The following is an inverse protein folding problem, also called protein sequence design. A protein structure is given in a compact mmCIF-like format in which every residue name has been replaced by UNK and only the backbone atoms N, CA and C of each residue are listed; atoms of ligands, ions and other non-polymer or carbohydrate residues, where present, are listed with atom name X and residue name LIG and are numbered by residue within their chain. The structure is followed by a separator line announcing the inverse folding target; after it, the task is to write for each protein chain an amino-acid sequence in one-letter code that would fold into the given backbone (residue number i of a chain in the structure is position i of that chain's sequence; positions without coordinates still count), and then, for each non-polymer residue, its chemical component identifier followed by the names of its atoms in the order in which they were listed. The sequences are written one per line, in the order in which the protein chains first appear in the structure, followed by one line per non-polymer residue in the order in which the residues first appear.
data_IF_655848014509
#
_entry.id   IF_655848014509
#
_cell.length_a   1.000
_cell.length_b   1.000
_cell.length_c   1.000
_cell.angle_alpha   90.00
_cell.angle_beta   90.00
_cell.angle_gamma   90.00
#
_symmetry.space_group_name_H-M   'P 1'
#
loop_
_entity.id
_entity.type
_entity.pdbx_description
1 polymer ?
#
# COMPACT_ATOMS: atom_id res chain seq x y z
N UNK A 1 -29.55 8.03 30.49
CA UNK A 1 -30.41 7.42 30.13
C UNK A 1 -30.40 7.92 28.46
N UNK A 2 -30.84 6.68 27.87
CA UNK A 2 -31.13 6.96 26.11
C UNK A 2 -32.51 7.91 25.65
N UNK A 3 -31.76 8.69 25.15
CA UNK A 3 -33.36 9.78 24.66
C UNK A 3 -34.89 8.97 24.06
N UNK A 4 -35.86 9.69 24.19
CA UNK A 4 -36.77 8.64 24.11
C UNK A 4 -36.76 8.16 22.21
N UNK A 5 -36.53 9.47 21.49
CA UNK A 5 -36.34 9.10 20.18
C UNK A 5 -35.51 8.25 19.68
N UNK A 6 -34.14 7.98 20.23
CA UNK A 6 -33.49 6.87 19.87
C UNK A 6 -33.72 5.60 20.46
N UNK A 7 -34.29 5.41 21.60
CA UNK A 7 -35.34 4.15 21.95
C UNK A 7 -36.22 4.07 20.29
N UNK A 8 -36.93 4.94 19.97
CA UNK A 8 -38.12 4.40 19.15
C UNK A 8 -37.71 4.34 17.75
N UNK A 9 -36.43 4.81 17.53
CA UNK A 9 -35.82 4.66 16.44
C UNK A 9 -34.98 3.21 16.37
N UNK A 10 -35.02 2.70 17.62
CA UNK A 10 -34.33 1.37 17.62
C UNK A 10 -35.86 -0.19 17.39
N UNK A 11 -36.88 0.43 17.78
CA UNK A 11 -37.75 -0.17 17.72
C UNK A 11 -38.72 -0.12 16.46
N UNK A 12 -37.92 0.73 15.66
CA UNK A 12 -38.42 0.69 13.69
C UNK A 12 -39.11 1.81 13.43
N UNK A 13 -39.03 2.79 14.49
CA UNK A 13 -40.02 4.11 14.34
C UNK A 13 -38.97 5.20 13.11
N UNK A 14 -39.64 6.02 12.80
CA UNK A 14 -38.64 7.11 12.19
C UNK A 14 -39.04 8.43 12.70
N UNK A 15 -37.63 9.07 13.32
CA UNK A 15 -38.28 9.99 14.26
C UNK A 15 -37.43 11.14 13.46
N UNK A 16 -37.02 11.07 12.22
CA UNK A 16 -35.93 11.61 11.69
C UNK A 16 -36.82 12.68 10.03
N UNK A 17 -36.31 14.23 9.98
CA UNK A 17 -37.14 14.09 8.43
C UNK A 17 -37.07 13.39 7.67
N UNK A 18 -38.73 12.88 6.94
CA UNK A 18 -39.09 11.89 5.82
C UNK A 18 -37.94 12.13 4.93
N UNK A 19 -36.99 10.98 4.08
CA UNK A 19 -36.54 10.82 2.87
C UNK A 19 -37.18 11.21 1.70
N UNK A 20 -36.56 11.47 0.35
CA UNK A 20 -37.64 11.68 -0.45
C UNK A 20 -38.15 10.32 -1.27
N UNK A 21 -39.15 10.75 -1.30
CA UNK A 21 -40.28 9.69 -1.82
C UNK A 21 -41.09 9.42 -0.64
N UNK A 22 -40.69 9.54 0.14
CA UNK A 22 -42.08 9.76 1.61
C UNK A 22 -42.48 10.61 2.36
N UNK A 23 -43.10 10.35 3.38
CA UNK A 23 -43.81 11.18 4.04
C UNK A 23 -44.08 10.93 5.31
N UNK A 24 -44.34 11.74 6.18
CA UNK A 24 -44.41 11.50 8.01
C UNK A 24 -45.53 10.91 8.19
N UNK A 25 -45.87 9.90 9.13
CA UNK A 25 -47.11 9.92 9.70
C UNK A 25 -47.05 9.69 10.88
N UNK A 26 -47.99 10.05 11.77
CA UNK A 26 -48.42 9.64 13.39
C UNK A 26 -49.36 8.73 13.14
N UNK A 27 -49.29 7.50 14.02
CA UNK A 27 -50.07 6.23 13.95
C UNK A 27 -50.11 6.23 15.73
N UNK A 28 -51.63 5.53 16.52
CA UNK A 28 -51.89 5.23 17.32
C UNK A 28 -50.86 3.78 17.72
N UNK A 29 -50.14 3.80 18.81
CA UNK A 29 -49.79 2.44 19.28
C UNK A 29 -49.90 2.16 20.77
N UNK A 30 -49.70 1.21 21.15
CA UNK A 30 -50.01 0.28 22.66
C UNK A 30 -49.58 1.84 23.38
N UNK A 31 -48.48 1.90 23.15
CA UNK A 31 -47.45 3.07 23.83
C UNK A 31 -47.66 4.60 23.61
N UNK A 32 -48.60 4.74 22.50
CA UNK A 32 -48.93 6.25 22.50
C UNK A 32 -48.53 6.78 20.68
N UNK A 33 -48.82 7.77 20.51
CA UNK A 33 -48.22 8.20 19.11
C UNK A 33 -47.32 7.82 18.71
N UNK A 34 -46.65 7.14 17.70
CA UNK A 34 -45.51 6.80 16.79
C UNK A 34 -45.33 7.68 15.27
N UNK A 35 -44.00 7.75 14.86
CA UNK A 35 -44.31 8.45 13.49
C UNK A 35 -43.49 7.23 12.91
N UNK A 36 -44.03 6.86 11.68
CA UNK A 36 -43.68 6.22 10.93
C UNK A 36 -43.60 6.75 9.24
N UNK A 37 -42.93 6.16 7.97
CA UNK A 37 -43.02 6.60 7.16
C UNK A 37 -43.92 5.72 6.08
N UNK A 38 -45.02 6.60 5.31
CA UNK A 38 -45.91 6.53 4.12
C UNK A 38 -45.01 6.65 3.21
N UNK A 39 -45.56 6.23 1.92
CA UNK A 39 -45.12 6.86 0.45
C UNK A 39 -45.88 7.69 0.02
N UNK A 40 -44.84 8.77 -0.27
CA UNK A 40 -45.28 9.97 -0.86
C UNK A 40 -46.00 9.55 -2.18
N UNK A 41 -47.27 10.56 -2.58
CA UNK A 41 -47.74 10.03 -3.93
C UNK A 41 -47.25 10.38 -5.12
N UNK A 42 -46.46 11.54 -5.38
CA UNK A 42 -45.69 11.93 -6.36
C UNK A 42 -44.48 11.51 -6.61
N UNK A 43 -43.48 11.62 -5.08
CA UNK A 43 -41.85 11.34 -5.44
C UNK A 43 -41.66 9.44 -5.27
N UNK A 44 -42.79 8.89 -4.51
CA UNK A 44 -42.72 7.26 -4.26
C UNK A 44 -42.91 6.31 -6.23
N UNK A 45 -43.68 7.02 -6.66
CA UNK A 45 -43.51 6.13 -8.23
C UNK A 45 -41.63 6.65 -9.02
N UNK A 46 -41.71 8.00 -8.72
CA UNK A 46 -40.30 8.29 -9.40
C UNK A 46 -39.18 7.21 -8.51
N UNK A 47 -39.28 6.77 -7.10
CA UNK A 47 -38.01 5.97 -6.77
C UNK A 47 -38.18 4.41 -6.72
N UNK A 48 -39.40 4.10 -7.36
CA UNK A 48 -39.73 2.77 -7.58
C UNK A 48 -39.30 2.42 -9.16
N UNK A 49 -39.52 3.18 -9.92
CA UNK A 49 -39.01 3.55 -11.04
C UNK A 49 -37.52 3.52 -11.09
N UNK A 50 -36.78 4.38 -10.06
CA UNK A 50 -35.26 4.31 -10.22
C UNK A 50 -34.53 2.94 -9.87
N UNK A 51 -34.98 2.33 -9.07
CA UNK A 51 -34.50 1.04 -8.57
C UNK A 51 -35.03 -0.39 -9.49
N UNK A 52 -36.15 -0.14 -10.32
CA UNK A 52 -36.47 -0.71 -11.52
C UNK A 52 -35.64 -0.64 -12.46
N UNK A 53 -35.56 0.45 -13.14
CA UNK A 53 -34.66 1.15 -14.29
C UNK A 53 -32.92 0.51 -14.03
N UNK A 54 -32.48 0.69 -12.86
CA UNK A 54 -31.44 0.59 -12.58
C UNK A 54 -30.97 -1.02 -12.48
N UNK A 55 -31.88 -1.96 -11.85
CA UNK A 55 -31.90 -3.02 -11.49
C UNK A 55 -31.94 -4.08 -13.01
N UNK A 56 -32.20 -3.39 -13.68
CA UNK A 56 -32.17 -3.53 -15.62
C UNK A 56 -31.04 -4.09 -15.61
N UNK A 57 -30.16 -3.22 -15.50
CA UNK A 57 -28.96 -3.44 -15.67
C UNK A 57 -28.43 -2.37 -17.12
N UNK A 58 -29.97 -1.87 -17.94
CA UNK A 58 -29.36 -1.89 -19.45
C UNK A 58 -29.05 -0.07 -19.75
N UNK A 59 -29.17 0.54 -18.76
CA UNK A 59 -29.03 2.19 -18.47
C UNK A 59 -27.96 2.70 -17.84
N UNK A 60 -26.93 3.58 -18.13
CA UNK A 60 -26.38 4.30 -17.71
C UNK A 60 -27.02 5.42 -16.63
N UNK A 61 -25.97 5.69 -15.28
CA UNK A 61 -26.46 6.08 -14.22
C UNK A 61 -26.92 7.69 -14.51
N UNK A 62 -26.63 7.98 -15.82
CA UNK A 62 -26.32 9.53 -16.63
C UNK A 62 -27.83 9.51 -17.34
N UNK A 63 -28.16 8.31 -18.29
CA UNK A 63 -29.00 7.96 -18.75
C UNK A 63 -30.64 7.85 -17.68
N UNK A 64 -30.34 7.13 -16.73
CA UNK A 64 -30.65 7.36 -15.65
C UNK A 64 -32.09 8.25 -14.47
N UNK A 65 -30.87 9.26 -14.90
CA UNK A 65 -30.93 10.62 -13.93
C UNK A 65 -31.87 11.21 -15.18
N UNK A 66 -31.52 11.34 -16.66
CA UNK A 66 -32.17 12.18 -17.57
C UNK A 66 -34.00 11.21 -17.78
N UNK A 67 -34.29 10.32 -17.42
CA UNK A 67 -35.22 10.01 -17.99
C UNK A 67 -36.10 10.77 -16.82
N UNK A 68 -35.36 10.08 -15.48
CA UNK A 68 -36.49 10.60 -13.92
C UNK A 68 -36.75 11.82 -14.07
N UNK A 69 -35.98 12.88 -14.86
CA UNK A 69 -35.79 14.55 -15.14
C UNK A 69 -37.13 14.72 -15.95
N UNK A 70 -37.04 13.83 -17.03
CA UNK A 70 -38.06 14.21 -17.99
C UNK A 70 -39.63 13.44 -17.31
N UNK A 71 -39.61 12.65 -16.14
CA UNK A 71 -40.39 12.40 -15.48
C UNK A 71 -40.99 13.18 -14.25
N UNK A 72 -40.28 14.24 -14.52
CA UNK A 72 -40.50 15.28 -13.35
C UNK A 72 -39.64 15.12 -11.83
N UNK A 73 -39.05 14.58 -11.92
CA UNK A 73 -38.00 14.62 -10.92
C UNK A 73 -37.52 16.46 -10.35
N UNK A 74 -37.76 16.27 -9.11
CA UNK A 74 -37.18 17.71 -8.85
C UNK A 74 -36.83 17.28 -6.92
N UNK A 75 -35.92 17.79 -6.37
CA UNK A 75 -35.47 17.75 -5.35
C UNK A 75 -36.10 18.92 -4.43
N UNK A 76 -36.32 17.91 -3.46
CA UNK A 76 -37.53 19.08 -2.02
C UNK A 76 -36.86 20.34 -1.83
N UNK A 77 -37.94 21.22 -2.23
CA UNK A 77 -37.36 22.78 -1.84
C UNK A 77 -37.31 23.10 -0.37
N UNK A 78 -36.31 23.95 0.14
CA UNK A 78 -36.15 24.56 1.57
C UNK A 78 -35.87 25.76 1.63
N UNK A 79 -36.72 25.81 2.07
CA UNK A 79 -36.49 28.01 2.48
C UNK A 79 -35.52 27.86 3.72
N UNK A 80 -34.67 28.85 3.71
CA UNK A 80 -33.87 29.30 4.82
C UNK A 80 -34.58 30.82 5.33
N UNK A 81 -35.05 31.08 6.42
CA UNK A 81 -35.65 32.29 6.77
C UNK A 81 -34.56 33.08 7.67
N UNK A 82 -35.06 34.35 7.62
CA UNK A 82 -34.10 34.95 9.27
C UNK A 82 -34.65 34.55 10.17
N UNK A 83 -33.37 34.85 11.25
CA UNK A 83 -33.48 34.34 12.79
C UNK A 83 -34.17 35.28 13.35
N UNK A 84 -34.63 36.39 12.92
CA UNK A 84 -34.62 38.31 13.59
C UNK A 84 -36.42 38.08 12.69
N UNK A 85 -36.44 37.54 11.54
CA UNK A 85 -37.63 37.84 10.68
C UNK A 85 -38.10 36.62 10.10
N UNK A 86 -39.20 36.37 10.30
CA UNK A 86 -39.16 34.86 9.91
C UNK A 86 -40.14 34.73 8.84
N UNK A 87 -40.32 35.66 8.43
CA UNK A 87 -41.13 35.88 6.96
C UNK A 87 -40.45 36.38 6.00
N UNK A 88 -38.89 36.61 6.42
CA UNK A 88 -38.26 37.10 5.29
C UNK A 88 -37.01 35.76 4.68
N UNK A 89 -37.42 35.59 3.32
CA UNK A 89 -36.53 34.20 2.80
C UNK A 89 -34.71 34.74 2.75
N UNK A 90 -33.45 34.29 3.62
CA UNK A 90 -32.73 34.59 2.96
C UNK A 90 -32.23 33.78 2.05
N UNK A 91 -32.65 32.12 1.66
CA UNK A 91 -31.75 31.68 0.55
C UNK A 91 -32.80 30.28 0.47
N UNK A 92 -33.18 30.02 -1.41
CA UNK A 92 -33.49 28.59 -1.27
C UNK A 92 -32.46 28.00 -2.01
N UNK A 93 -33.22 26.34 -1.21
CA UNK A 93 -32.48 25.16 -2.01
C UNK A 93 -33.32 23.91 -2.03
N UNK A 94 -32.79 22.85 -3.62
CA UNK A 94 -33.18 22.18 -4.27
C UNK A 94 -34.18 22.97 -5.00
N UNK A 95 -35.04 21.89 -5.82
CA UNK A 95 -35.25 22.15 -6.92
C UNK A 95 -34.84 21.90 -7.93
N UNK A 96 -33.68 21.43 -7.70
CA UNK A 96 -32.82 20.64 -9.01
C UNK A 96 -32.93 19.53 -9.27
N UNK A 97 -32.70 19.15 -10.76
CA UNK A 97 -32.70 17.85 -11.12
C UNK A 97 -31.67 16.84 -10.08
N UNK A 98 -32.10 15.36 -10.33
CA UNK A 98 -31.48 14.46 -10.22
C UNK A 98 -30.03 14.50 -11.48
N UNK A 99 -28.70 14.32 -10.92
CA UNK A 99 -27.56 14.18 -11.04
C UNK A 99 -26.72 12.73 -10.16
N UNK A 100 -25.69 12.57 -11.07
CA UNK A 100 -25.43 11.28 -10.56
C UNK A 100 -24.84 11.20 -9.44
N UNK A 101 -24.29 12.11 -8.39
CA UNK A 101 -23.84 11.75 -7.26
C UNK A 101 -24.82 11.74 -5.97
N UNK A 102 -26.69 12.46 -6.83
CA UNK A 102 -27.93 12.38 -5.93
C UNK A 102 -28.35 10.92 -6.55
N UNK A 103 -28.41 10.77 -7.22
CA UNK A 103 -28.64 9.16 -7.66
C UNK A 103 -28.41 8.38 -6.79
N UNK A 104 -26.69 8.17 -6.48
CA UNK A 104 -25.51 7.92 -5.72
C UNK A 104 -26.26 7.30 -4.34
N UNK A 105 -26.53 8.58 -4.14
CA UNK A 105 -27.08 8.85 -2.37
C UNK A 105 -28.20 8.22 -1.91
N UNK A 106 -29.55 8.11 -3.36
CA UNK A 106 -30.77 7.44 -3.29
C UNK A 106 -30.45 5.87 -3.05
N UNK A 107 -29.49 5.47 -3.97
CA UNK A 107 -30.25 3.92 -4.43
C UNK A 107 -29.07 3.04 -2.93
N UNK A 108 -28.05 3.71 -2.51
CA UNK A 108 -27.43 3.24 -1.40
C UNK A 108 -28.43 3.09 0.06
N UNK A 109 -29.56 3.95 -0.32
CA UNK A 109 -30.27 3.79 1.43
C UNK A 109 -30.99 2.94 1.91
N UNK A 110 -30.83 2.27 2.74
CA UNK A 110 -31.67 0.83 2.87
C UNK A 110 -33.01 1.17 3.08
N UNK A 111 -33.17 2.55 4.42
CA UNK A 111 -34.70 2.73 3.95
C UNK A 111 -35.76 2.87 2.76
N UNK A 112 -35.34 2.30 1.45
CA UNK A 112 -36.06 1.95 0.36
C UNK A 112 -36.81 0.86 0.38
N UNK A 113 -35.65 -0.14 1.16
CA UNK A 113 -36.08 -1.50 1.26
C UNK A 113 -36.82 -1.38 2.90
N UNK A 114 -37.12 -0.52 3.52
CA UNK A 114 -37.36 -0.61 4.78
C UNK A 114 -36.87 -1.16 6.38
N UNK A 115 -35.37 -0.87 5.55
CA UNK A 115 -34.79 -1.00 6.66
C UNK A 115 -33.81 0.09 7.02
N UNK A 116 -33.58 0.50 8.24
CA UNK A 116 -32.61 1.83 9.14
C UNK A 116 -31.97 1.43 9.52
N UNK A 117 -30.76 1.92 8.84
CA UNK A 117 -28.71 1.89 9.51
C UNK A 117 -28.71 3.26 9.42
N UNK A 118 -28.70 3.45 11.39
CA UNK A 118 -28.36 4.94 11.47
C UNK A 118 -27.52 5.19 12.59
N UNK A 119 -27.07 6.39 13.51
CA UNK A 119 -26.28 6.87 13.90
C UNK A 119 -27.11 6.77 15.27
N UNK A 120 -28.88 6.04 15.58
CA UNK A 120 -29.44 5.71 16.52
C UNK A 120 -29.38 4.47 16.67
N UNK A 121 -29.34 3.83 15.75
CA UNK A 121 -29.27 2.14 15.53
C UNK A 121 -27.99 1.72 15.96
N UNK A 122 -26.88 2.40 16.34
CA UNK A 122 -25.37 2.14 16.23
C UNK A 122 -24.70 1.09 14.91
N UNK A 123 -25.71 1.62 13.91
CA UNK A 123 -24.81 0.92 12.65
C UNK A 123 -25.74 0.04 12.07
N UNK A 124 -26.19 -0.66 13.48
CA UNK A 124 -27.09 -1.83 13.29
C UNK A 124 -28.24 -1.54 12.57
N UNK A 125 -28.86 -2.76 11.43
CA UNK A 125 -29.85 -2.59 10.33
C UNK A 125 -30.91 -3.25 11.94
N UNK A 126 -32.05 -2.43 11.27
CA UNK A 126 -33.28 -2.50 12.20
C UNK A 126 -34.25 -2.68 10.92
N UNK A 127 -35.35 -3.41 11.18
CA UNK A 127 -36.68 -3.40 10.53
C UNK A 127 -37.46 -2.55 10.56
N UNK A 128 -37.89 -1.82 9.86
CA UNK A 128 -38.58 -0.75 10.24
C UNK A 128 -39.95 -0.69 11.13
N UNK A 129 -40.80 -0.05 11.40
CA UNK A 129 -42.71 -0.04 11.38
C UNK A 129 -43.23 0.04 10.35
N UNK A 130 -42.72 -0.12 9.03
CA UNK A 130 -43.46 0.71 7.78
C UNK A 130 -42.63 -0.19 6.85
N UNK A 131 -43.34 -0.63 5.63
CA UNK A 131 -43.02 -1.23 4.41
C UNK A 131 -42.02 0.15 4.16
N UNK A 132 -40.86 -0.61 2.79
CA UNK A 132 -40.10 0.04 1.66
C UNK A 132 -41.11 0.02 0.65
N UNK A 133 -40.26 1.15 -0.10
CA UNK A 133 -40.77 1.10 -1.48
C UNK A 133 -40.38 0.50 -2.80
N UNK A 134 -39.76 -0.40 -1.85
CA UNK A 134 -39.26 -1.41 -2.85
C UNK A 134 -38.89 -2.83 -2.13
N UNK A 135 -39.03 -4.28 -3.15
CA UNK A 135 -38.71 -5.19 -1.69
C UNK A 135 -37.09 -5.28 -1.92
N UNK A 136 -36.23 -6.06 -0.71
CA UNK A 136 -34.96 -5.81 -0.63
C UNK A 136 -34.59 -6.88 -1.92
N UNK A 137 -34.85 -7.74 -2.72
CA UNK A 137 -34.47 -7.74 -3.66
C UNK A 137 -34.14 -6.91 -4.39
N UNK A 138 -35.26 -5.94 -4.67
CA UNK A 138 -34.58 -5.58 -5.94
C UNK A 138 -33.63 -4.61 -5.77
N UNK A 139 -34.00 -4.10 -4.24
CA UNK A 139 -32.53 -2.78 -3.92
C UNK A 139 -31.34 -3.77 -4.10
N UNK A 140 -31.02 -4.97 -3.63
CA UNK A 140 -29.42 -5.54 -3.93
C UNK A 140 -29.59 -5.65 -5.14
N UNK A 141 -30.72 -6.31 -6.08
CA UNK A 141 -30.01 -5.97 -7.75
C UNK A 141 -29.65 -4.62 -8.17
N UNK A 142 -30.42 -3.67 -7.69
CA UNK A 142 -30.04 -1.92 -8.24
C UNK A 142 -28.89 -1.91 -8.09
N UNK A 143 -28.22 -1.69 -6.56
CA UNK A 143 -27.16 -2.09 -5.97
C UNK A 143 -25.82 -3.03 -6.46
N UNK A 144 -26.23 -4.15 -7.20
CA UNK A 144 -25.27 -4.75 -7.68
C UNK A 144 -24.18 -5.33 -7.21
N UNK A 145 -24.45 -5.42 -5.60
CA UNK A 145 -23.51 -5.82 -5.01
C UNK A 145 -22.58 -4.86 -3.76
N UNK A 146 -22.58 -3.38 -4.13
CA UNK A 146 -21.95 -2.60 -3.65
C UNK A 146 -22.76 -2.11 -1.89
N UNK A 147 -23.64 -2.39 -1.99
CA UNK A 147 -24.66 -2.88 -1.06
C UNK A 147 -25.43 -3.59 -0.47
N UNK A 148 -25.42 -4.61 -0.15
CA UNK A 148 -26.36 -5.48 0.33
C UNK A 148 -27.18 -6.02 1.40
N UNK A 149 -28.78 -6.30 1.54
CA UNK A 149 -29.20 -6.90 2.89
C UNK A 149 -29.53 -8.71 2.80
N UNK A 150 -29.37 -8.93 3.79
CA UNK A 150 -29.33 -10.31 3.86
C UNK A 150 -30.64 -10.54 5.00
N UNK A 151 -31.65 -11.29 4.64
CA UNK A 151 -32.50 -11.53 5.85
C UNK A 151 -32.06 -13.10 5.84
N UNK A 152 -31.80 -13.11 7.61
CA UNK A 152 -31.58 -14.38 8.37
C UNK A 152 -32.64 -14.62 9.50
N UNK A 153 -34.00 -14.73 9.09
CA UNK A 153 -35.12 -15.51 10.15
C UNK A 153 -35.66 -13.66 10.09
N UNK A 154 -35.25 -13.73 11.53
CA UNK A 154 -35.65 -11.94 12.57
C UNK A 154 -34.52 -11.14 12.59
N UNK A 155 -33.28 -11.46 11.65
CA UNK A 155 -32.49 -11.07 11.95
C UNK A 155 -31.63 -10.06 10.76
N UNK A 156 -31.24 -8.81 10.18
CA UNK A 156 -31.24 -8.50 8.87
C UNK A 156 -29.34 -8.09 9.07
N UNK A 157 -28.83 -8.50 7.96
CA UNK A 157 -27.27 -7.78 7.99
C UNK A 157 -27.12 -6.83 6.62
N UNK A 158 -26.15 -5.70 6.74
CA UNK A 158 -26.16 -4.62 5.90
C UNK A 158 -24.76 -5.15 5.87
N UNK A 159 -24.50 -5.45 4.68
CA UNK A 159 -22.93 -5.98 3.58
C UNK A 159 -22.76 -4.95 2.65
N UNK A 160 -21.82 -3.98 3.55
CA UNK A 160 -20.96 -3.26 2.20
C UNK A 160 -20.17 -3.83 1.53
N UNK A 161 -19.60 -4.17 0.26
CA UNK A 161 -18.70 -4.55 -0.16
C UNK A 161 -17.73 -2.93 -0.22
N UNK A 162 -16.81 -3.30 0.60
CA UNK A 162 -15.60 -2.23 0.60
C UNK A 162 -15.02 -2.31 -0.99
N UNK A 163 -15.03 -1.65 -1.54
CA UNK A 163 -15.17 -1.44 -3.02
C UNK A 163 -13.46 -1.16 -2.94
N UNK A 164 -12.77 -2.39 -3.34
CA UNK A 164 -11.88 -2.64 -3.27
C UNK A 164 -10.92 -0.90 -3.82
N UNK A 165 -10.67 -0.51 -3.61
CA UNK A 165 -9.74 0.79 -3.80
C UNK A 165 -9.18 0.57 -4.92
N UNK A 166 -9.50 0.59 -5.83
CA UNK A 166 -8.92 0.79 -6.82
C UNK A 166 -7.84 2.09 -6.93
N UNK A 167 -6.82 1.93 -5.46
CA UNK A 167 -6.02 2.23 -5.32
C UNK A 167 -4.88 1.88 -6.77
N UNK A 168 -5.99 2.80 -7.68
CA UNK A 168 -4.88 3.60 -9.35
C UNK A 168 -3.64 3.74 -7.82
N UNK A 169 -2.57 2.71 -8.10
CA UNK A 169 -1.22 2.92 -7.45
C UNK A 169 -0.93 4.01 -8.33
N UNK A 170 -1.21 5.24 -8.92
CA UNK A 170 -0.30 6.62 -8.90
C UNK A 170 0.80 6.22 -8.38
N UNK A 171 1.33 5.78 -8.72
CA UNK A 171 2.46 4.98 -8.25
C UNK A 171 3.55 6.05 -7.49
N UNK A 172 4.11 5.43 -6.51
CA UNK A 172 4.73 5.70 -5.27
C UNK A 172 5.84 6.57 -6.15
N UNK A 173 6.47 6.28 -7.34
CA UNK A 173 7.06 6.51 -8.30
C UNK A 173 6.38 6.73 -9.62
N UNK A 174 6.10 7.51 -10.02
CA UNK A 174 5.46 7.56 -11.55
C UNK A 174 6.40 7.84 -12.52
N UNK A 175 7.27 7.22 -13.65
CA UNK A 175 8.14 8.07 -14.74
C UNK A 175 8.03 9.34 -14.94
N UNK A 176 6.68 9.79 -14.65
CA UNK A 176 6.58 11.35 -15.46
C UNK A 176 7.55 12.30 -14.57
N UNK A 177 7.58 12.15 -12.89
CA UNK A 177 7.92 12.51 -11.71
C UNK A 177 8.69 11.89 -11.33
N UNK A 178 10.30 11.53 -11.67
CA UNK A 178 11.20 10.55 -10.92
C UNK A 178 11.64 10.98 -9.49
N UNK A 179 12.03 12.02 -9.52
CA UNK A 179 12.93 12.74 -8.63
C UNK A 179 11.69 13.30 -7.44
N UNK A 180 10.22 13.02 -7.39
CA UNK A 180 9.38 13.37 -6.67
C UNK A 180 9.77 12.71 -4.97
N UNK A 181 9.86 13.11 -4.11
CA UNK A 181 10.63 12.88 -2.67
C UNK A 181 11.78 12.36 -2.30
N UNK A 182 12.54 12.37 -3.85
CA UNK A 182 14.43 12.78 -3.92
C UNK A 182 14.85 13.52 -3.58
N UNK A 183 13.78 14.99 -3.78
CA UNK A 183 14.45 16.08 -4.01
C UNK A 183 13.50 16.68 -2.65
N UNK A 184 13.75 17.56 -2.01
CA UNK A 184 13.00 18.89 -1.00
C UNK A 184 12.53 19.65 -1.14
N UNK A 185 11.81 20.58 -0.41
CA UNK A 185 11.52 21.52 -0.89
C UNK A 185 12.44 22.73 -0.46
N UNK A 186 13.44 23.62 -0.91
CA UNK A 186 14.23 24.79 -0.21
C UNK A 186 13.79 25.56 0.96
N UNK A 187 12.63 25.67 1.26
CA UNK A 187 12.06 26.30 2.27
C UNK A 187 11.92 25.15 3.64
N UNK A 188 11.33 24.03 3.10
CA UNK A 188 10.88 23.66 4.38
C UNK A 188 11.65 21.78 4.80
N UNK A 189 12.26 21.93 3.64
CA UNK A 189 12.92 20.77 3.70
C UNK A 189 12.02 19.16 3.27
N UNK A 190 10.58 19.44 3.01
CA UNK A 190 9.45 18.26 2.88
C UNK A 190 9.78 17.68 1.84
N UNK A 191 10.01 16.37 1.05
CA UNK A 191 9.36 15.84 -0.07
C UNK A 191 8.70 16.52 -1.59
N UNK A 192 9.32 17.03 -2.12
CA UNK A 192 8.37 17.84 -3.76
C UNK A 192 7.34 16.63 -4.36
N UNK A 193 6.59 17.23 -4.25
CA UNK A 193 5.42 16.46 -5.48
C UNK A 193 5.26 16.62 -6.63
N UNK A 194 5.05 15.68 -7.83
CA UNK A 194 4.93 16.20 -9.29
C UNK A 194 3.37 16.30 -9.28
N UNK A 195 3.14 16.94 -10.40
CA UNK A 195 2.39 17.35 -10.93
C UNK A 195 2.49 18.70 -12.52
N UNK A 196 1.47 18.21 -13.11
CA UNK A 196 0.76 19.06 -14.68
C UNK A 196 0.00 19.91 -13.92
N UNK A 197 -0.27 21.12 -14.14
CA UNK A 197 -1.43 21.76 -13.81
C UNK A 197 -1.82 22.45 -15.06
N UNK A 198 -3.55 22.32 -15.69
CA UNK A 198 -3.78 22.65 -17.14
C UNK A 198 -3.80 23.68 -16.71
N UNK A 199 -3.40 24.94 -17.58
CA UNK A 199 -3.66 26.04 -18.46
C UNK A 199 -5.22 26.67 -19.13
N UNK A 200 -5.14 27.75 -18.95
CA UNK A 200 -6.63 28.19 -19.46
C UNK A 200 -6.92 27.65 -20.88
N UNK A 201 -5.78 27.59 -21.55
CA UNK A 201 -5.82 27.90 -23.48
C UNK A 201 -5.17 25.84 -23.13
N UNK A 202 -5.73 25.23 -22.65
CA UNK A 202 -5.35 23.71 -21.95
C UNK A 202 -4.07 22.85 -22.13
N UNK A 203 -3.28 23.66 -22.37
CA UNK A 203 -1.69 23.52 -21.92
C UNK A 203 -1.41 23.14 -20.62
N UNK A 204 -0.67 21.93 -20.82
CA UNK A 204 0.10 21.52 -19.25
C UNK A 204 1.14 22.30 -18.58
N UNK A 205 1.57 22.50 -17.50
CA UNK A 205 2.80 23.05 -16.98
C UNK A 205 3.15 21.76 -16.25
N UNK A 206 4.02 20.32 -16.32
CA UNK A 206 4.61 19.73 -15.53
C UNK A 206 5.41 20.59 -14.47
N UNK A 207 5.81 20.35 -12.98
CA UNK A 207 6.75 21.36 -12.17
C UNK A 207 6.82 20.29 -11.32
N UNK A 208 7.60 20.28 -9.99
CA UNK A 208 8.05 19.79 -8.69
C UNK A 208 7.34 21.28 -8.24
N UNK A 209 6.65 20.73 -6.49
CA UNK A 209 6.26 21.85 -6.00
C UNK A 209 6.00 21.09 -4.75
N UNK A 210 5.95 22.13 -3.64
CA UNK A 210 5.38 22.12 -2.41
C UNK A 210 4.63 22.95 -2.22
N UNK A 211 2.94 22.36 -1.33
CA UNK A 211 2.40 23.35 -1.34
C UNK A 211 1.58 22.69 -0.09
N UNK A 212 0.71 23.33 0.90
CA UNK A 212 -0.08 23.08 1.71
C UNK A 212 0.47 22.80 3.35
N UNK A 213 1.84 23.74 3.44
CA UNK A 213 2.87 23.63 4.44
C UNK A 213 3.36 25.51 5.21
N UNK A 214 2.17 26.30 4.80
CA UNK A 214 2.06 27.62 4.85
C UNK A 214 2.88 27.87 3.71
N UNK A 215 3.75 27.50 3.16
CA UNK A 215 4.47 28.09 2.04
C UNK A 215 4.01 27.56 0.35
N UNK A 216 4.53 28.36 -0.63
CA UNK A 216 4.60 27.91 -1.78
C UNK A 216 5.40 27.87 -2.97
N UNK A 217 6.17 26.48 -3.44
CA UNK A 217 7.52 26.42 -3.78
C UNK A 217 7.37 25.85 -5.23
N UNK A 218 7.75 26.13 -5.87
CA UNK A 218 7.41 25.18 -7.48
C UNK A 218 8.64 25.51 -8.74
N UNK A 219 9.37 24.59 -9.27
CA UNK A 219 10.28 24.50 -10.02
C UNK A 219 9.96 23.54 -11.19
N UNK A 220 9.80 24.08 -12.62
CA UNK A 220 9.19 23.33 -13.56
C UNK A 220 10.24 22.32 -14.01
N UNK A 221 9.43 21.08 -14.06
CA UNK A 221 10.05 19.58 -14.16
C UNK A 221 11.34 19.79 -15.18
N UNK A 222 11.75 20.11 -16.02
CA UNK A 222 12.91 20.11 -17.30
C UNK A 222 13.53 21.16 -16.69
N UNK A 223 13.78 21.82 -15.63
CA UNK A 223 14.57 22.75 -14.70
C UNK A 223 15.26 21.76 -13.84
N UNK A 224 14.49 21.13 -12.88
CA UNK A 224 14.72 20.36 -11.88
C UNK A 224 15.51 18.70 -12.06
N UNK A 225 15.30 18.68 -13.19
CA UNK A 225 15.71 17.44 -14.15
C UNK A 225 17.31 18.01 -14.35
N UNK A 226 17.04 19.05 -14.90
CA UNK A 226 18.62 19.29 -15.34
C UNK A 226 19.80 19.69 -14.33
N UNK A 227 19.01 20.44 -13.18
CA UNK A 227 19.41 20.64 -11.79
C UNK A 227 20.55 19.17 -11.30
N UNK A 228 19.24 18.04 -11.35
CA UNK A 228 19.76 17.31 -10.81
C UNK A 228 20.99 16.01 -11.94
N UNK A 229 20.48 16.54 -13.22
CA UNK A 229 21.96 15.94 -14.32
C UNK A 229 23.19 16.70 -14.20
N UNK A 230 23.07 18.02 -13.68
CA UNK A 230 24.35 18.63 -13.80
C UNK A 230 25.08 18.31 -12.75
N UNK A 231 24.28 18.34 -11.10
CA UNK A 231 24.71 17.68 -10.26
C UNK A 231 25.56 16.09 -10.21
N UNK A 232 25.16 15.18 -10.50
CA UNK A 232 25.60 13.86 -10.71
C UNK A 232 26.62 14.16 -11.43
N UNK A 233 27.05 15.40 -12.59
CA UNK A 233 28.26 15.10 -13.05
C UNK A 233 29.34 15.82 -12.25
N UNK A 234 29.06 16.77 -11.43
CA UNK A 234 30.03 17.16 -10.30
C UNK A 234 30.59 15.97 -9.25
N UNK A 235 29.87 14.65 -9.22
CA UNK A 235 30.09 13.69 -8.15
C UNK A 235 31.13 13.06 -8.97
N UNK A 236 33.01 13.17 -8.61
CA UNK A 236 33.61 12.54 -8.36
C UNK A 236 34.38 12.12 -7.84
N UNK A 237 34.07 10.56 -6.82
CA UNK A 237 35.01 10.07 -5.90
C UNK A 237 36.14 10.59 -5.60
N UNK A 238 36.84 10.80 -5.02
CA UNK A 238 38.64 10.81 -5.13
C UNK A 238 39.41 9.35 -4.72
N UNK A 239 40.48 9.44 -5.51
CA UNK A 239 41.03 8.11 -5.43
C UNK A 239 41.55 7.30 -4.27
N UNK A 240 41.28 8.13 -3.33
CA UNK A 240 41.52 7.88 -1.60
C UNK A 240 40.13 7.48 -1.26
N UNK A 241 39.06 8.31 -1.29
CA UNK A 241 38.02 7.45 -1.33
C UNK A 241 36.97 6.43 -1.95
N UNK A 242 37.57 5.56 -3.13
CA UNK A 242 37.56 4.94 -3.60
C UNK A 242 38.15 3.54 -3.47
N UNK A 243 39.59 3.84 -2.61
CA UNK A 243 40.58 2.95 -2.07
C UNK A 243 40.04 2.50 -0.74
N UNK A 244 39.70 3.74 0.10
CA UNK A 244 39.23 3.32 1.50
C UNK A 244 37.48 2.60 1.09
N UNK A 245 36.91 2.45 0.15
CA UNK A 245 35.93 2.10 -0.02
C UNK A 245 36.14 0.21 -0.55
N UNK A 246 36.93 0.32 -1.60
CA UNK A 246 37.46 -1.36 -1.93
C UNK A 246 38.09 -1.51 -0.54
N UNK A 247 38.66 -1.31 0.61
CA UNK A 247 39.31 -1.73 1.38
C UNK A 247 38.60 -2.38 2.28
N UNK A 248 37.49 -1.04 2.59
CA UNK A 248 35.81 -1.78 3.62
C UNK A 248 35.51 -3.06 3.22
N UNK A 249 35.29 -2.83 1.70
CA UNK A 249 34.71 -4.33 1.32
C UNK A 249 35.25 -5.77 1.54
N UNK A 250 36.66 -5.10 1.36
CA UNK A 250 37.75 -6.66 1.31
C UNK A 250 37.88 -6.98 3.04
N UNK A 251 37.67 -6.32 3.89
CA UNK A 251 37.91 -6.49 5.58
C UNK A 251 36.49 -7.31 5.76
N UNK A 252 35.15 -6.44 5.22
CA UNK A 252 33.99 -6.93 5.61
C UNK A 252 34.05 -8.66 5.15
N UNK A 253 34.46 -8.91 4.04
CA UNK A 253 34.38 -10.13 2.85
C UNK A 253 35.34 -11.19 3.98
N UNK A 254 36.59 -10.46 4.67
CA UNK A 254 37.41 -11.52 5.39
C UNK A 254 36.79 -11.61 6.59
N UNK A 255 36.31 -11.02 7.51
CA UNK A 255 35.33 -11.34 8.55
C UNK A 255 34.57 -12.59 8.00
N UNK A 256 33.63 -12.39 7.24
CA UNK A 256 32.98 -13.57 6.76
C UNK A 256 33.28 -14.87 6.88
N UNK A 257 34.41 -14.85 5.92
CA UNK A 257 35.02 -15.11 5.12
C UNK A 257 35.85 -16.35 7.26
N UNK A 258 36.44 -15.68 7.93
CA UNK A 258 36.77 -16.25 9.02
C UNK A 258 35.42 -16.90 9.86
N UNK A 259 34.14 -16.05 9.59
CA UNK A 259 32.72 -16.76 10.50
C UNK A 259 32.44 -17.56 9.42
N UNK A 260 32.75 -17.79 8.34
CA UNK A 260 32.22 -19.13 7.86
C UNK A 260 33.14 -19.96 8.01
N UNK A 261 34.32 -20.10 8.04
CA UNK A 261 35.50 -20.90 8.63
C UNK A 261 35.16 -21.34 9.43
N UNK A 262 34.88 -20.64 10.96
CA UNK A 262 34.27 -21.16 11.96
C UNK A 262 32.99 -21.89 12.25
N UNK A 263 31.92 -22.05 11.50
CA UNK A 263 30.76 -22.09 10.64
C UNK A 263 31.58 -24.16 10.79
N UNK A 264 31.92 -23.70 9.69
CA UNK A 264 32.50 -25.42 9.01
C UNK A 264 33.25 -25.94 9.74
N UNK A 265 34.07 -25.55 10.67
CA UNK A 265 34.62 -26.40 12.30
C UNK A 265 33.76 -26.93 12.73
N UNK A 266 32.90 -25.79 13.11
CA UNK A 266 31.92 -26.71 14.47
C UNK A 266 30.83 -27.86 13.58
N UNK A 267 30.59 -27.26 12.22
CA UNK A 267 29.64 -28.84 11.36
C UNK A 267 30.78 -29.98 11.74
N UNK A 268 31.98 -29.47 11.27
CA UNK A 268 32.79 -31.17 11.61
C UNK A 268 33.36 -31.66 12.97
N UNK A 269 33.45 -30.27 13.95
CA UNK A 269 33.25 -31.19 15.62
C UNK A 269 31.88 -31.62 15.45
N UNK A 270 30.97 -31.58 15.74
CA UNK A 270 29.72 -32.23 15.61
C UNK A 270 29.03 -33.32 14.41
N UNK A 271 29.70 -33.40 13.75
CA UNK A 271 30.32 -35.02 13.29
C UNK A 271 31.13 -36.02 13.42
N UNK A 272 32.24 -35.08 13.89
CA UNK A 272 33.08 -36.11 14.69
C UNK A 272 32.01 -36.59 15.83
N UNK A 273 31.80 -35.97 16.48
CA UNK A 273 30.71 -36.26 18.06
C UNK A 273 29.67 -37.64 17.66
N UNK A 274 28.99 -36.92 16.61
CA UNK A 274 27.88 -37.66 16.23
C UNK A 274 28.57 -39.47 15.77
N UNK A 275 29.64 -39.06 15.01
CA UNK A 275 30.38 -40.37 14.84
C UNK A 275 31.07 -41.32 15.74
N UNK A 276 31.55 -40.20 17.03
CA UNK A 276 31.95 -40.89 17.90
C UNK A 276 30.54 -42.33 18.71
N UNK A 277 29.43 -41.05 19.08
CA UNK A 277 28.31 -41.44 19.60
C UNK A 277 27.93 -42.90 18.64
N UNK A 278 27.64 -43.02 17.60
CA UNK A 278 26.99 -44.31 16.79
C UNK A 278 28.06 -45.36 16.95
N UNK A 279 29.83 -45.21 16.98
CA UNK A 279 30.20 -45.99 18.02
C UNK A 279 30.17 -46.96 18.59
N UNK A 280 29.74 -45.86 19.79
CA UNK A 280 29.38 -46.64 21.29
C UNK A 280 28.59 -47.08 21.00
N UNK A 281 26.69 -46.56 20.34
CA UNK A 281 25.96 -47.09 20.58
C UNK A 281 26.00 -48.53 19.74
N UNK A 282 27.33 -48.90 18.78
CA UNK A 282 27.26 -49.80 18.21
C UNK A 282 28.01 -50.78 19.06
N UNK A 283 29.20 -50.24 19.62
CA UNK A 283 29.74 -51.03 21.03
C UNK A 283 28.63 -51.32 22.01
N UNK A 284 28.16 -50.94 22.57
CA UNK A 284 27.17 -51.31 23.39
C UNK A 284 26.10 -52.73 23.11
N UNK A 285 25.37 -52.11 21.40
CA UNK A 285 24.52 -53.20 20.89
C UNK A 285 25.55 -54.75 20.91
N UNK A 286 26.67 -54.80 20.68
CA UNK A 286 27.23 -55.93 20.55
C UNK A 286 27.43 -56.62 22.13
N UNK A 287 27.16 -55.95 23.23
CA UNK A 287 27.18 -56.96 24.78
C UNK A 287 25.48 -56.96 25.14
N UNK A 288 24.55 -56.66 24.42
CA UNK A 288 23.21 -56.61 25.23
C UNK A 288 22.62 -58.02 24.18
N UNK A 289 21.75 -59.08 25.16
CA UNK A 289 21.23 -59.66 24.86
C UNK A 289 19.33 -59.83 24.88
N UNK A 290 19.25 -58.45 25.18
CA UNK A 290 17.19 -57.72 25.04
C UNK A 290 17.19 -57.21 23.95
N UNK A 291 15.72 -58.18 23.07
CA UNK A 291 15.39 -57.54 22.05
C UNK A 291 14.78 -56.17 21.95
N UNK A 292 14.53 -55.89 23.11
CA UNK A 292 13.57 -54.50 23.45
C UNK A 292 14.85 -53.61 23.45
N UNK A 293 16.04 -53.54 23.42
CA UNK A 293 16.94 -52.36 24.24
C UNK A 293 17.78 -52.64 22.47
N UNK A 294 18.07 -53.69 22.32
CA UNK A 294 18.47 -53.72 20.54
C UNK A 294 17.73 -53.03 19.38
N UNK A 295 16.19 -52.79 19.65
CA UNK A 295 15.52 -52.05 18.58
C UNK A 295 15.29 -50.77 19.19
N UNK A 296 15.55 -50.46 20.03
CA UNK A 296 15.55 -49.08 20.58
C UNK A 296 17.01 -47.95 20.38
N UNK A 297 18.13 -48.53 20.26
CA UNK A 297 19.65 -48.85 19.68
C UNK A 297 19.39 -48.79 18.11
N UNK A 298 18.61 -49.93 17.59
CA UNK A 298 18.43 -49.43 15.93
C UNK A 298 17.85 -48.19 15.70
N UNK A 299 16.59 -47.69 16.30
CA UNK A 299 16.01 -46.42 15.91
C UNK A 299 17.40 -45.63 16.35
N UNK A 300 17.75 -45.28 17.37
CA UNK A 300 18.62 -44.48 17.74
C UNK A 300 19.63 -44.19 16.57
N UNK A 301 20.29 -45.38 16.41
CA UNK A 301 21.04 -45.77 15.38
C UNK A 301 21.10 -44.54 13.70
N UNK A 302 20.05 -45.26 13.34
CA UNK A 302 18.99 -44.78 12.18
C UNK A 302 18.58 -42.96 12.42
N UNK A 303 18.63 -42.18 13.44
CA UNK A 303 18.40 -40.97 13.66
C UNK A 303 19.90 -40.52 13.95
N UNK A 304 20.64 -40.69 14.24
CA UNK A 304 22.09 -40.39 14.14
C UNK A 304 22.89 -40.43 12.92
N UNK A 305 22.70 -41.16 12.10
CA UNK A 305 22.86 -41.41 10.33
C UNK A 305 21.83 -40.37 9.84
N UNK A 306 20.86 -39.98 10.29
CA UNK A 306 20.24 -38.80 9.51
C UNK A 306 20.61 -37.86 9.79
N UNK A 307 21.40 -37.32 11.31
CA UNK A 307 21.66 -36.01 11.86
C UNK A 307 22.53 -36.06 10.86
N UNK A 308 23.81 -37.05 10.52
CA UNK A 308 25.51 -36.85 10.12
C UNK A 308 24.82 -36.34 8.47
N UNK A 309 23.92 -37.12 8.08
CA UNK A 309 23.73 -37.23 6.40
C UNK A 309 23.08 -35.55 6.39
N UNK A 310 22.47 -34.66 7.22
CA UNK A 310 21.48 -33.65 7.12
C UNK A 310 23.11 -32.34 7.38
N UNK A 311 23.94 -32.80 8.36
CA UNK A 311 24.79 -32.03 8.82
C UNK A 311 25.92 -32.03 7.78
N UNK A 312 26.48 -33.38 6.51
CA UNK A 312 26.95 -32.96 5.63
C UNK A 312 26.49 -32.44 4.78
N UNK A 313 25.32 -32.58 4.09
CA UNK A 313 24.57 -31.53 2.90
C UNK A 313 24.88 -29.98 3.30
N UNK A 314 24.32 -29.85 4.78
CA UNK A 314 24.70 -28.42 4.57
C UNK A 314 25.67 -28.02 4.89
N UNK A 315 27.01 -28.21 5.55
CA UNK A 315 28.13 -27.84 4.96
C UNK A 315 28.87 -28.06 3.90
N UNK A 316 28.09 -28.76 3.00
CA UNK A 316 28.44 -28.85 1.61
C UNK A 316 27.61 -27.97 0.79
N UNK A 317 26.72 -27.23 1.23
CA UNK A 317 26.31 -25.91 0.78
C UNK A 317 26.78 -24.90 1.20
N UNK A 318 27.41 -24.27 2.20
CA UNK A 318 28.35 -23.69 2.79
C UNK A 318 29.56 -23.18 1.81
N UNK A 319 30.36 -24.35 1.30
CA UNK A 319 31.62 -24.56 1.34
C UNK A 319 31.50 -23.97 -0.63
N UNK A 320 30.91 -23.48 -0.78
CA UNK A 320 31.01 -23.06 -2.39
C UNK A 320 31.56 -21.82 -2.83
N UNK A 321 31.72 -20.63 -1.86
CA UNK A 321 32.46 -19.31 -1.73
C UNK A 321 33.70 -19.42 -2.35
N UNK A 322 33.76 -19.38 -3.49
CA UNK A 322 35.18 -19.00 -4.35
C UNK A 322 35.80 -17.81 -4.16
N UNK A 323 37.17 -17.87 -3.99
CA UNK A 323 37.82 -16.21 -3.63
C UNK A 323 38.15 -15.90 -4.96
N UNK A 324 38.16 -16.52 -6.43
CA UNK A 324 38.27 -15.78 -7.50
C UNK A 324 36.90 -15.00 -7.60
N UNK A 325 35.66 -15.02 -6.97
CA UNK A 325 34.64 -14.23 -6.79
C UNK A 325 34.31 -12.73 -6.36
N UNK A 326 35.70 -12.74 -5.27
CA UNK A 326 35.61 -11.52 -4.55
C UNK A 326 36.42 -10.15 -5.53
N UNK A 327 37.71 -11.05 -6.15
CA UNK A 327 38.40 -9.98 -6.51
C UNK A 327 37.51 -9.40 -7.99
N UNK A 328 36.94 -10.32 -8.57
CA UNK A 328 35.57 -9.49 -9.28
C UNK A 328 35.02 -9.02 -8.83
N UNK A 329 34.39 -8.83 -7.80
CA UNK A 329 33.38 -7.85 -7.25
C UNK A 329 33.88 -6.51 -6.50
N UNK A 330 35.11 -6.91 -6.11
CA UNK A 330 35.90 -5.45 -5.88
C UNK A 330 36.20 -4.74 -7.05
N UNK A 331 37.01 -5.55 -8.03
CA UNK A 331 36.95 -4.39 -9.10
C UNK A 331 36.23 -3.99 -9.93
N UNK A 332 34.75 -4.93 -9.99
CA UNK A 332 33.50 -4.36 -10.44
C UNK A 332 33.04 -2.89 -9.59
N UNK A 333 33.16 -2.80 -8.11
CA UNK A 333 33.11 -1.90 -7.47
C UNK A 333 33.89 -1.05 -7.31
N UNK A 334 35.29 -1.12 -7.44
CA UNK A 334 35.96 -0.30 -8.00
C UNK A 334 35.72 0.31 -9.48
N UNK A 335 35.09 -0.16 -10.45
CA UNK A 335 34.91 0.17 -11.79
C UNK A 335 33.65 1.09 -11.72
N UNK A 336 32.69 0.75 -11.03
CA UNK A 336 31.78 1.70 -10.27
C UNK A 336 31.97 3.31 -10.01
N UNK A 337 32.77 2.96 -9.04
CA UNK A 337 33.26 4.01 -8.38
C UNK A 337 33.43 4.81 -9.18
N UNK A 338 34.43 4.57 -10.16
CA UNK A 338 35.56 5.51 -10.91
C UNK A 338 34.40 5.76 -12.15
N UNK A 339 33.29 5.30 -12.46
CA UNK A 339 32.49 5.66 -13.48
C UNK A 339 31.15 6.04 -13.17
N UNK A 340 30.95 6.43 -12.02
CA UNK A 340 29.45 6.74 -11.01
C UNK A 340 28.43 7.88 -11.74
N UNK A 341 29.22 9.18 -12.13
CA UNK A 341 28.56 9.79 -13.27
C UNK A 341 27.82 9.31 -14.34
N UNK A 342 28.62 8.84 -14.99
CA UNK A 342 28.38 8.25 -16.54
C UNK A 342 26.98 7.14 -16.38
N UNK A 343 27.42 6.22 -15.35
CA UNK A 343 26.63 5.15 -14.89
C UNK A 343 25.21 5.48 -14.55
N UNK A 344 25.12 6.47 -13.74
CA UNK A 344 24.05 6.88 -13.21
C UNK A 344 23.02 7.97 -14.33
N UNK A 345 23.74 8.30 -15.35
CA UNK A 345 23.16 9.53 -15.88
C UNK A 345 22.79 8.55 -17.79
N UNK A 346 23.32 7.08 -17.54
CA UNK A 346 23.10 6.72 -19.28
C UNK A 346 21.48 5.65 -18.51
N UNK A 347 21.28 5.72 -17.14
CA UNK A 347 20.36 4.97 -16.75
C UNK A 347 19.02 5.21 -17.45
N UNK A 348 18.06 4.45 -18.18
CA UNK A 348 16.89 4.05 -19.09
C UNK A 348 15.79 4.53 -18.31
N UNK A 349 15.54 3.52 -17.54
CA UNK A 349 14.47 4.24 -16.16
C UNK A 349 14.74 4.97 -15.53
N UNK A 350 13.68 6.12 -15.56
CA UNK A 350 13.84 7.50 -14.60
C UNK A 350 13.58 7.44 -13.17
N UNK A 351 12.67 5.97 -12.80
CA UNK A 351 12.54 5.63 -11.45
C UNK A 351 13.90 5.09 -11.14
N UNK A 352 14.61 4.50 -11.89
CA UNK A 352 15.67 3.94 -10.92
C UNK A 352 17.14 5.13 -11.21
N UNK A 353 16.86 5.53 -12.30
CA UNK A 353 17.97 7.16 -12.33
C UNK A 353 17.91 8.23 -10.60
N UNK A 354 16.55 8.02 -10.15
CA UNK A 354 15.75 8.65 -8.89
C UNK A 354 16.17 7.93 -7.54
N UNK A 355 15.99 6.79 -8.43
CA UNK A 355 16.62 6.11 -7.03
C UNK A 355 17.98 5.97 -6.59
N UNK A 356 18.96 5.68 -8.01
CA UNK A 356 20.50 5.93 -7.47
C UNK A 356 20.83 7.37 -6.96
N UNK A 357 20.03 8.68 -7.77
CA UNK A 357 20.37 9.97 -7.02
C UNK A 357 19.86 9.83 -5.49
N UNK A 358 19.01 9.28 -5.27
CA UNK A 358 18.87 9.32 -3.24
C UNK A 358 19.23 8.54 -2.35
N UNK A 359 20.40 7.91 -3.32
CA UNK A 359 21.33 6.89 -2.46
C UNK A 359 22.26 7.84 -2.16
N UNK A 360 22.81 9.03 -2.91
CA UNK A 360 24.29 9.15 -2.70
C UNK A 360 23.76 10.72 -1.12
N UNK A 361 22.67 10.78 -0.71
CA UNK A 361 22.10 11.52 0.34
C UNK A 361 21.96 10.57 2.09
N UNK A 362 22.45 10.80 3.13
CA UNK A 362 21.64 10.24 4.03
C UNK A 362 20.20 11.03 4.31
N UNK A 363 19.39 11.84 3.81
CA UNK A 363 18.52 12.66 4.60
C UNK A 363 18.05 13.46 2.47
N UNK A 364 17.14 13.43 2.21
CA UNK A 364 16.28 14.16 1.16
C UNK A 364 17.27 15.57 1.29
N UNK A 365 17.73 16.18 -0.17
CA UNK A 365 18.63 17.29 0.12
C UNK A 365 17.47 18.19 -0.89
N UNK A 366 17.18 19.06 -0.25
CA UNK A 366 16.71 20.42 -0.97
C UNK A 366 16.88 20.56 -2.13
N UNK A 367 16.13 21.62 -2.84
CA UNK A 367 16.08 21.66 -4.58
C UNK A 367 17.45 22.71 -4.21
N UNK A 368 17.64 23.90 -3.29
CA UNK A 368 18.34 25.13 -3.41
C UNK A 368 19.89 24.70 -2.98
N UNK A 369 20.02 23.21 -1.89
CA UNK A 369 21.03 22.82 -1.93
C UNK A 369 22.08 22.09 -3.26
N UNK A 370 21.39 21.37 -3.46
CA UNK A 370 21.18 20.52 -5.23
C UNK A 370 21.88 22.16 -6.46
N UNK A 371 20.83 23.23 -5.93
CA UNK A 371 20.86 24.58 -7.08
C UNK A 371 22.06 25.00 -7.01
N UNK A 372 22.82 25.42 -5.70
CA UNK A 372 23.81 26.09 -5.01
C UNK A 372 25.59 24.93 -5.26
N UNK A 373 25.32 23.90 -5.53
CA UNK A 373 26.29 23.26 -6.09
C UNK A 373 26.98 22.63 -4.52
N UNK A 374 26.19 23.05 -3.58
CA UNK A 374 27.38 23.04 -2.54
C UNK A 374 27.57 22.24 -1.78
N UNK A 375 28.97 21.27 -1.61
CA UNK A 375 29.59 20.47 -0.99
C UNK A 375 29.07 19.45 0.37
N UNK A 376 28.74 20.56 0.86
CA UNK A 376 28.20 20.48 2.65
C UNK A 376 27.22 19.10 2.75
N UNK A 377 26.75 18.99 1.71
CA UNK A 377 25.85 17.69 1.23
C UNK A 377 26.08 16.43 0.92
N UNK A 378 27.59 16.06 0.22
CA UNK A 378 28.61 14.82 0.05
C UNK A 378 28.67 14.57 1.06
N UNK A 379 27.66 13.69 1.58
CA UNK A 379 28.38 12.68 2.58
C UNK A 379 29.06 11.66 1.34
N UNK A 380 30.22 11.62 0.96
CA UNK A 380 31.46 11.02 0.76
C UNK A 380 31.99 10.31 1.38
N UNK A 381 31.62 10.45 2.68
CA UNK A 381 31.21 9.98 4.34
C UNK A 381 30.50 8.53 3.50
N UNK A 382 30.79 7.71 2.62
CA UNK A 382 29.92 6.31 2.63
C UNK A 382 30.42 5.78 3.97
N UNK A 383 29.94 6.01 4.54
CA UNK A 383 30.30 4.68 6.00
C UNK A 383 29.19 3.74 5.53
N UNK A 384 29.61 2.78 5.04
CA UNK A 384 28.97 1.22 5.03
C UNK A 384 29.26 0.94 6.45
N UNK A 385 27.32 0.72 7.00
CA UNK A 385 27.66 -0.06 8.27
C UNK A 385 26.62 -1.41 7.83
N UNK A 386 28.02 -2.25 7.91
CA UNK A 386 27.21 -3.87 7.52
C UNK A 386 26.60 -4.31 8.93
N UNK A 387 25.02 -4.34 8.58
CA UNK A 387 23.76 -4.51 9.23
C UNK A 387 23.31 -5.81 8.92
N UNK A 388 23.60 -6.86 10.14
CA UNK A 388 22.81 -8.57 9.78
C UNK A 388 21.18 -8.28 9.57
N UNK A 389 20.54 -8.10 8.37
CA UNK A 389 19.79 -8.93 8.29
C UNK A 389 19.63 -10.18 8.55
N UNK A 390 18.84 -11.12 9.31
CA UNK A 390 18.80 -12.44 9.48
C UNK A 390 17.80 -12.66 8.39
N UNK A 391 17.38 -13.03 7.49
CA UNK A 391 16.83 -14.04 6.65
C UNK A 391 17.03 -15.42 6.25
N UNK A 392 16.54 -16.13 6.82
CA UNK A 392 17.18 -17.83 6.36
C UNK A 392 16.86 -18.01 5.17
N UNK A 393 18.40 -17.54 4.35
CA UNK A 393 18.59 -18.57 2.69
C UNK A 393 19.85 -17.46 2.13
N UNK A 394 20.97 -18.45 1.95
CA UNK A 394 22.16 -18.31 1.05
C UNK A 394 22.03 -16.91 0.34
N UNK A 395 23.23 -16.08 1.27
CA UNK A 395 24.47 -15.72 0.16
C UNK A 395 24.04 -13.79 -0.57
N UNK A 396 24.29 -12.98 0.16
CA UNK A 396 24.18 -12.03 -0.24
C UNK A 396 25.09 -10.88 0.16
N UNK A 397 26.21 -10.66 -0.42
CA UNK A 397 27.23 -9.20 0.23
C UNK A 397 25.84 -7.91 0.42
N UNK A 398 25.62 -8.05 1.34
CA UNK A 398 24.70 -6.67 1.66
C UNK A 398 25.92 -5.45 2.53
N UNK A 399 26.66 -4.78 1.89
CA UNK A 399 26.82 -3.85 2.13
C UNK A 399 25.41 -2.88 1.92
N UNK A 400 24.99 -2.03 3.84
CA UNK A 400 24.49 -1.04 3.59
C UNK A 400 25.18 0.50 3.22
N UNK A 401 24.21 1.24 2.55
CA UNK A 401 24.65 2.81 2.37
C UNK A 401 23.53 3.21 3.12
N UNK A 402 24.15 4.61 3.67
CA UNK A 402 23.35 5.11 4.82
C UNK A 402 22.10 6.32 4.32
N UNK A 403 21.87 6.08 2.78
CA UNK A 403 20.89 6.43 2.24
C UNK A 403 19.44 6.23 2.58
N UNK A 404 19.15 6.96 2.05
CA UNK A 404 17.37 7.09 2.15
C UNK A 404 16.28 5.94 1.85
N UNK A 405 17.11 5.06 0.70
CA UNK A 405 16.82 4.23 -0.13
C UNK A 405 17.61 3.08 -0.45
N UNK A 406 18.47 3.36 0.42
CA UNK A 406 19.59 1.70 0.43
C UNK A 406 19.05 0.37 -0.38
N UNK A 407 18.51 -0.37 0.46
CA UNK A 407 17.58 -1.51 0.19
C UNK A 407 17.04 -1.41 -1.38
N UNK A 408 16.70 -0.62 -1.70
CA UNK A 408 16.31 -0.63 -3.13
C UNK A 408 17.21 -0.87 -4.37
N UNK A 409 18.15 0.06 -3.80
CA UNK A 409 19.40 0.19 -5.10
C UNK A 409 20.61 -1.48 -4.77
N UNK A 410 20.44 -1.70 -3.78
CA UNK A 410 21.06 -3.47 -3.61
C UNK A 410 20.50 -4.54 -4.28
N UNK A 411 19.05 -4.21 -4.13
CA UNK A 411 18.30 -5.59 -5.13
C UNK A 411 18.40 -5.00 -6.69
N UNK A 412 18.50 -3.98 -6.88
CA UNK A 412 18.46 -3.51 -8.57
C UNK A 412 20.14 -3.73 -9.24
N UNK A 413 21.38 -3.41 -8.08
CA UNK A 413 22.54 -3.76 -8.39
C UNK A 413 22.49 -5.25 -8.40
N UNK A 414 22.05 -5.96 -7.69
CA UNK A 414 22.21 -7.62 -7.49
C UNK A 414 21.52 -7.58 -9.09
N UNK A 415 20.63 -7.48 -8.81
CA UNK A 415 19.92 -7.78 -10.62
C UNK A 415 20.44 -7.40 -11.59
N UNK A 416 20.93 -6.09 -11.64
CA UNK A 416 21.92 -6.16 -12.88
C UNK A 416 23.24 -6.70 -12.54
N UNK A 417 23.72 -7.10 -11.70
CA UNK A 417 24.61 -8.06 -11.78
C UNK A 417 24.68 -9.90 -12.43
N UNK A 418 23.04 -10.10 -11.89
CA UNK A 418 22.71 -11.43 -12.00
C UNK A 418 22.22 -11.21 -13.92
N UNK A 419 21.82 -10.33 -13.81
CA UNK A 419 21.41 -10.47 -15.65
C UNK A 419 22.59 -9.88 -16.68
N UNK A 420 23.75 -9.45 -16.00
CA UNK A 420 25.22 -9.12 -16.85
C UNK A 420 25.83 -10.72 -16.69
N UNK A 421 25.83 -11.42 -15.75
CA UNK A 421 26.27 -12.93 -15.85
C UNK A 421 25.16 -13.98 -16.52
N UNK A 422 24.11 -13.92 -16.77
CA UNK A 422 23.30 -14.35 -17.67
C UNK A 422 24.41 -13.97 -19.17
N UNK A 423 24.43 -12.97 -19.36
CA UNK A 423 24.23 -12.33 -20.59
C UNK A 423 25.80 -12.53 -21.10
N UNK A 424 26.74 -13.17 -20.44
CA UNK A 424 28.37 -13.37 -20.57
C UNK A 424 28.25 -15.19 -20.59
N UNK A 425 26.90 -15.97 -19.98
CA UNK A 425 26.94 -17.59 -20.20
C UNK A 425 26.34 -17.48 -21.39
N UNK A 426 25.52 -16.29 -21.83
CA UNK A 426 25.42 -16.89 -23.25
C UNK A 426 25.96 -16.55 -24.41
N UNK A 427 27.32 -16.05 -24.05
CA UNK A 427 28.48 -15.20 -25.14
C UNK A 427 29.46 -16.35 -24.96
N UNK A 428 29.16 -17.56 -24.22
CA UNK A 428 30.90 -18.46 -23.86
C UNK A 428 30.21 -19.78 -25.34
#
# INVERSE_FOLDING_TARGET
MIGAEVRYTRLGYWMRQAPYGYISEKVETRNGKRTILKPHPKEAPLLRKLFEIRALGAYTDTEICAQLNALGFKTRTRYKRSKHDRTRIISKTGGDPLGPKALWKIIRHPIYAGINVEKWTEGKPVKCAFEGLVSIELFNRANKGKVTLVENGDDIEFLTKDSERVIVNAGVRSPDFPYKRFVGCSKCGRPLLGSASRGKNGKYYPAYHCSNHGHYFRVPKDELEATVTEFISLIKPSQEQITMLTDAVLAEWEKRQQHTEKVLENYNERIVDLKAELRQTLQSMKSLTSATAIKYMEEDLMHIETQIQQLESDKKAIAGVDMSKIERIVSRVKFFLENMDKLMLKQIDPVKKAQFFGVLFDRIPRYSEINSGTPSLLPLDLCFEATKKTQESLESLVVNLKGTHSEIFYRELEELANKLTVQENNNV
#
